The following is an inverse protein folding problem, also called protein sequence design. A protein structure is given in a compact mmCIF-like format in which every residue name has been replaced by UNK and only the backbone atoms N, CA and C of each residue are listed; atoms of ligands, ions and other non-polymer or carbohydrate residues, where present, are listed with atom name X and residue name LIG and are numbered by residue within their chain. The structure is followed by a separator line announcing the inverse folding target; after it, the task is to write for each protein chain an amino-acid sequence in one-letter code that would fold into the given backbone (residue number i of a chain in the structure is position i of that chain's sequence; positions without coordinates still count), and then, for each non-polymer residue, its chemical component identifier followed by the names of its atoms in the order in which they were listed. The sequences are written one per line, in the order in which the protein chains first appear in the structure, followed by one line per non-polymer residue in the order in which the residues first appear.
data_IF_559567472283
#
_entry.id   IF_559567472283
#
_cell.length_a   1.000
_cell.length_b   1.000
_cell.length_c   1.000
_cell.angle_alpha   90.00
_cell.angle_beta   90.00
_cell.angle_gamma   90.00
#
_symmetry.space_group_name_H-M   'P 1'
#
loop_
_entity.id
_entity.type
_entity.pdbx_description
1 polymer ?
#
# COMPACT_ATOMS: atom_id res chain seq x y z
N UNK A 1 -10.27 -8.64 -7.53
CA UNK A 1 -10.17 -9.35 -6.08
C UNK A 1 -8.88 -8.09 -5.32
N UNK A 2 -8.82 -8.43 -3.84
CA UNK A 2 -8.11 -7.77 -2.92
C UNK A 2 -6.55 -8.05 -3.35
N UNK A 3 -5.52 -7.34 -3.43
CA UNK A 3 -4.21 -8.16 -3.25
C UNK A 3 -3.63 -8.46 -1.76
N UNK A 4 -2.86 -9.58 -2.36
CA UNK A 4 -2.42 -10.30 -1.51
C UNK A 4 -1.18 -9.59 -1.29
N UNK A 5 -1.04 -9.06 0.27
CA UNK A 5 0.30 -8.14 0.58
C UNK A 5 1.78 -9.33 0.54
N UNK A 6 1.07 -10.53 1.07
CA UNK A 6 2.42 -11.15 1.20
C UNK A 6 2.45 -11.79 0.03
N UNK A 7 2.42 -11.83 -1.12
CA UNK A 7 2.90 -11.97 -2.39
C UNK A 7 4.37 -11.12 -2.50
N UNK A 8 5.39 -11.78 -3.19
CA UNK A 8 6.82 -11.11 -3.67
C UNK A 8 6.40 -9.88 -4.08
N UNK A 9 5.25 -10.03 -5.18
CA UNK A 9 5.01 -8.84 -6.03
C UNK A 9 4.20 -7.84 -5.69
N UNK A 10 3.50 -7.75 -4.09
CA UNK A 10 3.14 -6.94 -3.47
C UNK A 10 4.22 -6.37 -2.72
N UNK A 11 5.12 -7.18 -1.76
CA UNK A 11 6.09 -6.75 -0.80
C UNK A 11 7.07 -5.78 -1.80
N UNK A 12 7.70 -6.25 -3.22
CA UNK A 12 8.37 -5.51 -3.94
C UNK A 12 8.09 -3.86 -4.07
N UNK A 13 6.96 -3.80 -3.56
CA UNK A 13 6.64 -2.55 -4.09
C UNK A 13 7.34 -1.45 -3.18
N UNK A 14 7.67 -0.38 -3.19
CA UNK A 14 8.51 0.48 -2.58
C UNK A 14 6.89 1.31 -1.86
N UNK A 15 7.85 2.14 -0.66
CA UNK A 15 7.01 2.72 0.24
C UNK A 15 6.26 3.68 -0.31
N UNK A 16 6.75 4.63 -1.38
CA UNK A 16 5.93 5.69 -2.33
C UNK A 16 5.45 4.53 -3.19
N UNK A 17 5.42 3.66 -3.77
CA UNK A 17 4.33 2.96 -4.48
C UNK A 17 2.95 2.52 -3.06
N UNK A 18 2.98 2.18 -2.15
CA UNK A 18 2.30 2.10 -1.48
C UNK A 18 1.26 2.92 -0.87
N UNK A 19 2.13 4.15 -0.58
CA UNK A 19 1.72 5.69 -0.16
C UNK A 19 0.31 6.03 -1.53
N UNK A 20 1.00 5.68 -2.66
CA UNK A 20 0.64 6.79 -3.34
C UNK A 20 -0.69 5.80 -3.99
N UNK A 21 -0.82 4.52 -4.03
CA UNK A 21 -1.65 3.77 -4.16
C UNK A 21 -2.87 3.44 -2.56
N UNK A 22 -2.56 3.90 -1.87
CA UNK A 22 -3.88 3.92 -0.61
C UNK A 22 -4.19 5.59 -0.36
N UNK A 23 -3.38 5.87 -0.96
CA UNK A 23 -4.01 7.97 -1.23
C UNK A 23 -4.72 8.24 -2.08
N UNK A 24 -4.48 7.44 -3.17
CA UNK A 24 -5.01 7.98 -4.51
C UNK A 24 -5.83 7.02 -5.19
N UNK A 25 -5.67 5.18 -4.89
CA UNK A 25 -6.28 4.76 -5.30
C UNK A 25 -5.16 4.26 -6.25
N UNK A 26 -5.75 2.65 -6.95
CA UNK A 26 -4.55 2.78 -8.45
C UNK A 26 -5.80 2.72 -9.88
N UNK A 27 -5.42 3.14 -10.77
CA UNK A 27 -6.06 3.56 -11.79
C UNK A 27 -6.08 2.30 -12.60
N UNK A 28 -7.11 2.48 -13.15
CA UNK A 28 -8.14 0.70 -13.84
C UNK A 28 -8.62 -0.50 -12.61
N UNK A 29 -8.49 -0.05 -11.43
CA UNK A 29 -8.77 -1.25 -10.13
C UNK A 29 -9.50 -1.00 -9.21
N UNK A 30 -10.38 -1.76 -8.73
CA UNK A 30 -11.42 -1.44 -7.93
C UNK A 30 -10.65 -1.03 -6.33
N UNK A 31 -9.51 -0.62 -6.34
CA UNK A 31 -8.65 -0.32 -5.38
C UNK A 31 -8.98 1.70 -5.07
N UNK A 32 -9.63 1.95 -4.70
CA UNK A 32 -9.96 3.38 -4.59
C UNK A 32 -9.01 4.07 -3.05
N UNK A 33 -9.13 5.21 -3.52
CA UNK A 33 -7.76 6.16 -2.78
C UNK A 33 -8.57 6.19 -1.70
N UNK A 34 -8.07 7.05 -0.25
CA UNK A 34 -8.70 7.06 0.93
C UNK A 34 -8.44 8.56 1.39
N UNK A 35 -7.69 9.15 0.86
CA UNK A 35 -8.06 10.90 0.89
C UNK A 35 -8.78 11.39 1.14
N UNK A 36 -8.89 12.06 2.69
CA UNK A 36 -10.30 12.53 2.90
C UNK A 36 -11.15 11.93 3.68
N UNK A 37 -10.62 10.68 3.84
CA UNK A 37 -11.29 9.85 4.65
C UNK A 37 -10.48 9.22 5.97
N UNK A 38 -9.17 9.03 5.35
CA UNK A 38 -7.96 8.91 6.44
C UNK A 38 -6.91 10.23 6.26
N UNK A 39 -6.37 10.78 7.62
CA UNK A 39 -5.11 12.02 7.53
C UNK A 39 -4.28 11.41 7.20
N UNK A 40 -3.27 12.23 6.90
CA UNK A 40 -2.10 11.33 6.07
C UNK A 40 -1.22 11.08 7.56
N UNK A 41 -0.98 11.05 8.30
CA UNK A 41 -0.53 10.34 9.25
C UNK A 41 -1.02 8.97 9.62
N UNK A 42 -2.39 8.80 9.62
CA UNK A 42 -3.14 7.50 9.29
C UNK A 42 -3.01 6.81 8.20
N UNK A 43 -2.87 7.32 7.63
CA UNK A 43 -2.20 7.09 6.18
C UNK A 43 -1.12 6.18 6.13
N UNK A 44 -0.41 7.04 7.28
CA UNK A 44 1.65 6.38 7.26
C UNK A 44 1.19 5.19 8.17
N UNK A 45 -0.07 5.65 9.24
CA UNK A 45 0.22 3.86 10.17
C UNK A 45 -0.65 2.56 9.13
N UNK A 46 -0.82 2.97 8.75
CA UNK A 46 -1.57 1.62 6.98
C UNK A 46 -0.21 1.34 6.65
N UNK A 47 0.33 2.15 6.28
CA UNK A 47 1.87 1.50 5.43
C UNK A 47 2.76 0.99 6.43
N UNK A 48 2.95 1.69 7.78
CA UNK A 48 3.81 1.30 8.60
C UNK A 48 3.18 -0.47 8.73
N UNK A 49 1.97 -0.64 9.41
CA UNK A 49 0.94 -1.92 9.68
C UNK A 49 1.21 -2.83 8.32
N UNK A 50 1.05 -2.51 7.21
CA UNK A 50 1.31 -3.36 6.16
C UNK A 50 2.73 -3.49 6.13
N UNK A 51 4.13 -3.09 6.24
CA UNK A 51 4.94 -3.12 6.55
C UNK A 51 5.33 -4.45 7.70
N UNK A 52 5.16 -4.26 8.61
CA UNK A 52 5.01 -5.05 9.95
C UNK A 52 4.29 -6.43 9.70
N UNK A 53 3.30 -6.28 8.87
CA UNK A 53 2.88 -7.94 8.73
C UNK A 53 3.19 -8.54 7.55
N UNK A 54 4.10 -7.78 6.36
CA UNK A 54 4.30 -8.07 5.02
C UNK A 54 5.94 -7.00 5.00
N UNK A 55 6.91 -7.56 5.63
CA UNK A 55 8.26 -6.70 5.30
C UNK A 55 8.53 -6.95 3.66
N UNK A 56 9.03 -5.61 3.72
CA UNK A 56 9.64 -5.15 2.53
C UNK A 56 11.04 -5.73 1.32
N UNK A 57 9.96 -6.81 0.16
CA UNK A 57 11.52 -7.50 -0.53
C UNK A 57 12.01 -7.02 -1.51
N UNK A 58 13.28 -6.51 -1.74
CA UNK A 58 13.66 -5.55 -2.95
C UNK A 58 13.84 -7.05 -3.62
N UNK A 59 13.48 -7.40 -4.62
CA UNK A 59 13.79 -8.26 -5.70
C UNK A 59 15.07 -8.09 -6.44
N UNK A 60 15.96 -8.80 -5.75
CA UNK A 60 17.28 -8.37 -6.35
C UNK A 60 17.23 -8.79 -8.26
#
# INVERSE_FOLDING_TARGET
APANFQSLKSRSKSDWELLVAVTHGVLFSPMHGWRGRLTDEQIKDVLAYIRLMAPFDAVS
#
